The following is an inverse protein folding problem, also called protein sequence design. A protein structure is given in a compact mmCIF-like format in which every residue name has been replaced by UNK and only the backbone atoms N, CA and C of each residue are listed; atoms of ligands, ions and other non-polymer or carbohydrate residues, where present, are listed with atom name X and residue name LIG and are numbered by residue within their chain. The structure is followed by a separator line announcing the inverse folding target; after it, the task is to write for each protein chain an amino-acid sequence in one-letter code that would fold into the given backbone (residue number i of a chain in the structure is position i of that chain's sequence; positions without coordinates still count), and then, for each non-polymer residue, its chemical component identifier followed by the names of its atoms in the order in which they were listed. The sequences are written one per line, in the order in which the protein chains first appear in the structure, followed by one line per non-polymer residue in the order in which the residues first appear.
data_IF_257636815292
#
_entry.id   IF_257636815292
#
_cell.length_a   1.000
_cell.length_b   1.000
_cell.length_c   1.000
_cell.angle_alpha   90.00
_cell.angle_beta   90.00
_cell.angle_gamma   90.00
#
_symmetry.space_group_name_H-M   'P 1'
#
loop_
_entity.id
_entity.type
_entity.pdbx_description
1 polymer ?
#
# COMPACT_ATOMS: atom_id res chain seq x y z
N UNK A 1 -8.16 20.49 8.32
CA UNK A 1 -9.65 20.08 8.70
C UNK A 1 -9.69 19.51 10.42
N UNK A 2 -10.18 20.23 11.29
CA UNK A 2 -10.30 20.18 12.59
C UNK A 2 -11.30 19.16 13.11
N UNK A 3 -12.57 19.40 12.46
CA UNK A 3 -13.89 18.46 12.60
C UNK A 3 -14.96 18.97 12.00
N UNK A 4 -15.78 18.13 11.97
CA UNK A 4 -17.27 18.07 11.08
C UNK A 4 -17.85 19.05 11.93
N UNK A 5 -18.72 19.80 11.31
CA UNK A 5 -19.68 20.21 11.59
C UNK A 5 -21.45 19.63 11.78
N UNK A 6 -21.98 19.51 12.45
CA UNK A 6 -23.29 19.19 12.84
C UNK A 6 -24.50 19.34 13.27
N UNK A 7 -25.92 19.39 12.39
CA UNK A 7 -26.80 19.68 13.05
C UNK A 7 -27.74 19.07 14.46
N UNK A 8 -28.43 19.38 14.75
CA UNK A 8 -29.29 19.15 15.67
C UNK A 8 -29.71 17.20 15.61
N UNK A 9 -29.98 17.39 14.65
CA UNK A 9 -30.09 15.63 14.12
C UNK A 9 -28.89 14.80 13.72
N UNK A 10 -27.76 15.20 13.43
CA UNK A 10 -26.34 14.56 14.00
C UNK A 10 -25.70 14.83 11.90
N UNK A 11 -26.63 15.30 11.37
CA UNK A 11 -26.21 15.61 9.95
C UNK A 11 -25.12 16.22 9.72
N UNK A 12 -23.80 15.84 8.75
CA UNK A 12 -22.90 16.32 8.35
C UNK A 12 -23.10 17.88 7.83
N UNK A 13 -22.94 18.95 8.62
CA UNK A 13 -23.07 20.24 7.03
C UNK A 13 -22.32 21.01 6.82
N UNK A 14 -21.13 20.54 7.40
CA UNK A 14 -20.08 21.28 6.97
C UNK A 14 -18.46 20.91 7.77
N UNK A 15 -17.37 21.59 7.85
CA UNK A 15 -15.91 21.11 8.38
C UNK A 15 -15.42 22.75 8.89
N UNK A 16 -15.14 22.95 10.42
CA UNK A 16 -14.43 23.82 10.95
C UNK A 16 -13.21 23.11 10.02
N UNK A 17 -12.04 24.53 9.87
CA UNK A 17 -10.52 24.29 9.71
C UNK A 17 -9.63 25.76 10.61
N UNK A 18 -8.89 25.36 11.31
CA UNK A 18 -8.80 26.88 12.80
C UNK A 18 -9.96 27.56 13.03
N UNK A 19 -10.26 28.64 13.10
CA UNK A 19 -11.28 29.60 13.11
C UNK A 19 -12.19 29.32 12.20
N UNK A 20 -12.01 29.10 10.73
CA UNK A 20 -13.34 28.82 10.18
C UNK A 20 -14.46 27.83 10.01
N UNK A 21 -15.59 28.22 9.66
CA UNK A 21 -16.45 27.38 9.84
C UNK A 21 -17.43 26.87 7.97
N UNK A 22 -16.75 26.78 7.18
CA UNK A 22 -17.14 26.14 5.82
C UNK A 22 -18.19 25.08 6.07
N UNK A 23 -19.83 25.80 5.19
CA UNK A 23 -20.83 24.92 5.31
C UNK A 23 -20.88 24.53 4.30
N UNK A 24 -20.98 23.29 4.16
CA UNK A 24 -21.64 22.17 2.72
C UNK A 24 -22.93 21.32 2.62
N UNK A 25 -23.77 21.14 1.88
CA UNK A 25 -24.87 20.07 1.73
C UNK A 25 -24.02 18.15 2.19
N UNK A 26 -22.84 18.61 1.33
CA UNK A 26 -22.07 16.99 1.96
C UNK A 26 -20.81 17.02 1.38
N UNK A 27 -20.14 16.72 2.61
CA UNK A 27 -18.76 16.48 3.03
C UNK A 27 -18.10 15.61 2.82
N UNK A 28 -17.00 14.90 1.67
CA UNK A 28 -16.41 14.32 0.99
C UNK A 28 -15.06 14.02 1.80
N UNK A 29 -14.57 12.63 2.89
CA UNK A 29 -13.97 12.81 3.66
C UNK A 29 -12.83 11.74 2.62
N UNK A 30 -11.98 11.83 2.87
CA UNK A 30 -10.37 12.33 1.61
C UNK A 30 -9.24 11.88 2.50
N UNK A 31 -9.12 12.33 3.23
CA UNK A 31 -8.25 12.60 4.13
C UNK A 31 -7.05 11.18 5.09
N UNK A 32 -7.34 10.17 4.08
CA UNK A 32 -6.36 9.09 3.50
C UNK A 32 -6.68 8.16 5.01
N UNK A 33 -5.37 7.28 5.51
CA UNK A 33 -5.63 6.03 6.39
C UNK A 33 -6.13 6.50 7.88
N UNK A 34 -5.27 7.55 8.45
CA UNK A 34 -6.07 8.05 9.28
C UNK A 34 -7.07 8.41 9.76
N UNK A 35 -7.79 8.57 8.68
CA UNK A 35 -9.11 8.95 8.79
C UNK A 35 -9.75 9.40 10.19
N UNK A 36 -9.22 10.43 10.88
CA UNK A 36 -9.85 10.87 12.08
C UNK A 36 -11.33 11.23 12.17
N UNK A 37 -11.62 12.22 11.25
CA UNK A 37 -13.11 12.71 10.81
C UNK A 37 -13.73 11.80 10.78
N UNK A 38 -13.54 10.60 9.71
CA UNK A 38 -14.92 9.20 9.94
C UNK A 38 -14.96 8.57 11.11
N UNK A 39 -13.49 8.46 11.71
CA UNK A 39 -13.07 7.98 13.77
C UNK A 39 -14.42 8.74 14.22
N UNK A 40 -14.45 9.84 14.58
CA UNK A 40 -14.71 11.03 15.18
C UNK A 40 -16.46 10.81 15.05
N UNK A 41 -17.00 10.11 13.62
CA UNK A 41 -18.81 10.09 13.53
C UNK A 41 -18.65 8.77 13.66
N UNK A 42 -18.02 7.78 14.26
CA UNK A 42 -18.27 6.78 14.30
C UNK A 42 -18.48 5.75 13.28
N UNK A 43 -18.37 6.51 11.66
CA UNK A 43 -18.14 5.33 10.40
C UNK A 43 -17.76 4.44 10.55
N UNK A 44 -16.45 4.57 11.08
CA UNK A 44 -14.97 3.77 11.09
C UNK A 44 -14.84 2.55 12.56
N UNK A 45 -15.20 1.58 12.63
CA UNK A 45 -14.42 0.32 13.68
C UNK A 45 -13.12 0.73 14.00
N UNK A 46 -12.55 0.55 15.32
CA UNK A 46 -10.84 0.77 15.50
C UNK A 46 -10.89 -0.67 15.17
N UNK A 47 -9.43 -0.28 14.31
CA UNK A 47 -8.84 -1.44 13.63
C UNK A 47 -6.96 -1.56 14.62
N UNK A 48 -6.83 -3.27 14.23
CA UNK A 48 -5.36 -3.28 14.63
C UNK A 48 -4.30 -2.57 14.35
N UNK A 49 -3.17 -2.56 14.51
CA UNK A 49 -1.71 -2.27 14.15
C UNK A 49 -1.78 -3.56 12.69
N UNK A 50 -1.75 -4.58 13.53
CA UNK A 50 -1.71 -5.71 11.79
C UNK A 50 -2.39 -4.90 10.81
N UNK A 51 -3.44 -4.42 10.97
CA UNK A 51 -4.30 -3.80 9.16
C UNK A 51 -3.63 -2.80 8.64
N UNK A 52 -2.13 -2.14 9.29
CA UNK A 52 -1.53 -0.97 9.08
C UNK A 52 -0.03 -1.27 8.58
N UNK A 53 0.54 -0.48 7.39
CA UNK A 53 1.96 -0.37 7.43
C UNK A 53 2.17 0.90 7.92
N UNK A 54 3.60 1.14 8.25
CA UNK A 54 4.05 2.70 8.18
C UNK A 54 4.81 2.82 7.09
N UNK A 55 5.56 3.84 6.27
CA UNK A 55 6.33 3.95 5.53
C UNK A 55 7.25 5.10 5.91
N UNK A 56 8.62 5.16 5.04
CA UNK A 56 9.59 6.24 4.79
C UNK A 56 9.79 6.25 3.42
N UNK A 57 9.48 7.79 2.55
CA UNK A 57 10.11 8.13 1.54
C UNK A 57 10.79 9.47 1.02
N UNK A 58 11.68 8.98 0.96
CA UNK A 58 12.50 10.42 0.30
C UNK A 58 12.30 10.14 -1.62
N UNK A 59 12.21 11.36 -2.03
CA UNK A 59 11.78 11.98 -2.89
C UNK A 59 13.61 12.59 -3.55
N UNK A 60 14.14 12.16 -4.42
CA UNK A 60 15.34 12.41 -4.81
C UNK A 60 15.87 12.60 -6.64
N UNK A 61 15.78 13.89 -6.85
CA UNK A 61 16.21 14.62 -7.58
C UNK A 61 17.34 14.47 -8.57
N UNK A 62 17.27 13.99 -9.98
CA UNK A 62 18.61 13.42 -10.74
C UNK A 62 17.75 14.16 -12.17
N UNK A 63 19.07 14.36 -13.38
CA UNK A 63 18.37 14.91 -14.17
C UNK A 63 17.92 13.41 -15.23
N UNK A 64 17.14 13.86 -15.94
CA UNK A 64 16.01 12.74 -16.29
C UNK A 64 17.05 11.72 -17.31
N UNK A 65 18.00 12.06 -17.97
CA UNK A 65 19.35 11.15 -18.86
C UNK A 65 19.89 10.42 -17.75
N UNK A 66 20.10 10.95 -16.82
CA UNK A 66 21.10 10.02 -15.73
C UNK A 66 20.28 8.70 -15.48
N UNK A 67 18.54 9.18 -15.05
CA UNK A 67 16.93 7.78 -14.43
C UNK A 67 17.11 7.50 -15.38
N UNK A 68 16.90 7.62 -17.27
CA UNK A 68 16.81 6.87 -18.26
C UNK A 68 18.11 6.09 -18.43
N UNK A 69 19.53 6.36 -18.10
CA UNK A 69 21.11 5.42 -18.34
C UNK A 69 20.53 4.47 -17.48
N UNK A 70 20.64 4.81 -16.18
CA UNK A 70 20.15 4.36 -14.79
C UNK A 70 19.23 2.68 -14.90
N UNK A 71 18.17 3.03 -15.07
CA UNK A 71 17.31 2.25 -15.42
C UNK A 71 16.41 1.89 -16.59
N UNK A 72 17.36 1.96 -17.97
CA UNK A 72 17.16 1.89 -18.96
C UNK A 72 15.88 1.80 -19.73
N UNK A 73 15.77 2.88 -19.24
CA UNK A 73 14.14 3.62 -19.99
C UNK A 73 14.77 4.13 -21.29
N UNK A 74 13.51 4.53 -22.07
CA UNK A 74 13.80 5.00 -23.45
C UNK A 74 12.44 6.42 -23.40
N UNK A 75 12.47 7.14 -23.54
CA UNK A 75 10.71 8.42 -23.91
C UNK A 75 10.01 8.44 -22.81
N UNK A 76 8.58 7.86 -22.57
CA UNK A 76 8.11 8.49 -21.43
C UNK A 76 7.87 6.60 -20.79
N UNK A 77 8.87 5.60 -20.56
CA UNK A 77 8.87 5.01 -20.08
C UNK A 77 9.31 5.09 -18.55
N UNK A 78 8.92 4.17 -17.65
CA UNK A 78 9.12 4.57 -16.58
C UNK A 78 9.30 3.07 -15.53
N UNK A 79 9.63 2.80 -14.16
CA UNK A 79 9.81 1.50 -13.72
C UNK A 79 9.24 1.70 -12.01
N UNK A 80 8.61 0.29 -11.51
CA UNK A 80 8.51 0.78 -10.25
C UNK A 80 9.34 -0.74 -9.92
N UNK A 81 9.85 -0.91 -8.83
CA UNK A 81 10.25 -2.00 -8.34
C UNK A 81 10.35 -2.11 -6.79
N UNK A 82 9.96 -3.31 -6.25
CA UNK A 82 9.31 -3.59 -5.03
C UNK A 82 10.48 -4.80 -4.76
N UNK A 83 11.09 -4.60 -3.83
CA UNK A 83 12.06 -5.46 -2.88
C UNK A 83 11.54 -6.11 -1.74
N UNK A 84 11.76 -7.40 -1.82
CA UNK A 84 11.47 -8.10 -0.30
C UNK A 84 12.46 -8.77 0.54
N UNK A 85 12.57 -8.79 1.87
CA UNK A 85 13.92 -9.84 2.11
C UNK A 85 14.61 -8.89 3.52
N UNK A 86 15.70 -8.77 3.48
CA UNK A 86 16.39 -7.48 4.70
C UNK A 86 16.25 -6.61 4.71
N UNK A 87 15.46 -5.73 4.06
CA UNK A 87 15.38 -4.47 3.49
C UNK A 87 14.23 -4.10 4.53
N UNK A 88 13.49 -5.09 4.88
CA UNK A 88 12.44 -4.15 6.25
C UNK A 88 12.34 -5.04 7.67
N UNK A 89 13.79 -5.48 7.77
CA UNK A 89 14.45 -6.32 9.01
C UNK A 89 13.47 -7.16 9.06
N UNK A 90 13.27 -8.20 8.08
CA UNK A 90 12.40 -9.47 8.00
C UNK A 90 11.06 -9.30 8.73
N UNK A 91 10.59 -8.04 8.68
CA UNK A 91 8.77 -7.55 9.03
C UNK A 91 8.34 -7.43 7.33
N UNK A 92 6.61 -8.13 7.92
CA UNK A 92 6.02 -7.70 6.62
C UNK A 92 6.17 -6.24 5.79
N UNK A 93 6.30 -6.05 4.32
CA UNK A 93 6.60 -5.47 4.15
C UNK A 93 7.62 -5.38 2.94
N UNK A 94 8.17 -3.86 2.75
CA UNK A 94 10.04 -3.88 1.49
C UNK A 94 9.95 -2.84 1.27
N UNK A 95 11.32 -2.47 0.52
CA UNK A 95 11.53 -1.52 -0.44
C UNK A 95 10.64 -1.92 -1.60
N UNK A 96 10.90 -0.25 -2.22
CA UNK A 96 10.31 0.46 -3.36
C UNK A 96 11.04 1.60 -3.96
N UNK A 97 11.02 1.68 -5.30
CA UNK A 97 11.84 2.50 -6.16
C UNK A 97 11.13 3.04 -7.04
N UNK A 98 10.75 3.49 -7.32
CA UNK A 98 10.08 4.25 -8.76
C UNK A 98 10.72 5.51 -9.34
N UNK A 99 10.18 5.47 -10.19
CA UNK A 99 11.17 6.81 -11.57
C UNK A 99 9.67 7.74 -11.79
N UNK A 100 10.47 8.90 -11.87
CA UNK A 100 9.56 10.35 -12.51
C UNK A 100 10.63 10.65 -13.30
N UNK A 101 10.22 11.73 -13.81
CA UNK A 101 10.70 12.19 -15.44
C UNK A 101 11.89 12.84 -14.88
N UNK A 102 12.08 13.48 -13.69
CA UNK A 102 12.93 14.23 -12.75
C UNK A 102 13.69 13.63 -11.87
N UNK A 103 12.85 13.03 -11.22
CA UNK A 103 12.81 12.57 -9.90
C UNK A 103 13.24 10.83 -9.72
N UNK A 104 13.46 9.97 -8.42
CA UNK A 104 13.53 8.70 -8.34
C UNK A 104 12.85 8.97 -6.47
N UNK A 105 11.47 7.97 -6.55
CA UNK A 105 11.07 8.17 -5.15
C UNK A 105 11.86 6.50 -4.62
N UNK A 106 11.97 6.56 -3.74
CA UNK A 106 12.57 5.41 -3.05
C UNK A 106 12.25 5.36 -1.26
N UNK A 107 11.56 4.63 -1.13
CA UNK A 107 10.87 4.10 -0.19
C UNK A 107 10.97 2.50 0.77
N UNK A 108 10.83 2.89 2.03
CA UNK A 108 10.46 2.07 2.88
C UNK A 108 9.22 1.83 3.45
N UNK A 109 8.65 0.36 3.40
CA UNK A 109 7.17 -0.01 3.98
C UNK A 109 7.38 -1.27 4.95
N UNK A 110 6.70 -0.84 6.05
CA UNK A 110 6.58 -1.89 7.12
C UNK A 110 5.41 -2.12 7.50
N UNK A 111 4.96 -3.50 7.79
CA UNK A 111 3.64 -3.42 8.73
C UNK A 111 3.54 -3.61 10.48
N UNK A 112 2.74 -2.33 10.75
CA UNK A 112 3.10 -1.77 11.77
C UNK A 112 2.34 -2.65 13.53
N UNK A 113 1.77 -4.00 12.55
CA UNK A 113 1.52 -4.88 13.65
C UNK A 113 3.11 -5.69 14.58
N UNK A 114 3.92 -5.89 13.99
CA UNK A 114 5.17 -6.09 14.41
C UNK A 114 6.17 -5.05 14.60
N UNK A 115 6.25 -4.28 14.79
CA UNK A 115 7.33 -3.39 14.39
C UNK A 115 7.78 -2.99 15.08
N UNK A 116 7.68 -3.52 16.75
CA UNK A 116 8.49 -3.58 17.89
C UNK A 116 9.52 -4.51 18.13
N UNK A 117 9.37 -5.79 17.19
CA UNK A 117 10.06 -6.75 17.11
C UNK A 117 11.59 -6.41 16.10
N UNK A 118 11.67 -5.05 15.39
CA UNK A 118 12.54 -4.77 14.28
C UNK A 118 13.84 -4.24 14.86
N UNK A 119 14.76 -4.63 14.64
CA UNK A 119 16.18 -4.34 15.55
C UNK A 119 16.58 -2.96 14.90
N UNK A 120 16.08 -2.15 13.84
CA UNK A 120 15.84 -0.62 13.36
C UNK A 120 14.42 0.31 13.33
N UNK A 121 14.86 1.22 13.18
CA UNK A 121 13.48 2.30 13.00
C UNK A 121 13.47 1.98 11.35
N UNK A 122 11.76 2.31 10.82
CA UNK A 122 11.49 2.54 9.63
C UNK A 122 12.97 3.59 8.71
N UNK A 123 12.91 4.82 9.53
CA UNK A 123 13.89 5.68 8.90
C UNK A 123 15.80 5.08 8.83
N UNK A 124 15.72 3.90 9.94
CA UNK A 124 17.21 3.16 9.54
C UNK A 124 17.11 2.07 8.58
N UNK A 125 16.04 1.58 8.14
CA UNK A 125 15.85 0.87 7.20
C UNK A 125 16.39 1.62 5.79
N UNK A 126 14.96 2.99 5.56
CA UNK A 126 15.81 3.58 4.31
C UNK A 126 17.20 3.87 4.17
N UNK A 127 17.72 4.53 5.11
CA UNK A 127 19.36 4.75 5.12
C UNK A 127 20.33 3.26 4.31
N UNK A 128 19.68 2.16 5.14
CA UNK A 128 20.38 1.29 4.58
C UNK A 128 20.14 0.55 3.40
N UNK A 129 18.72 0.61 3.10
CA UNK A 129 18.32 0.48 1.35
C UNK A 129 19.22 1.75 0.25
N UNK A 130 19.31 2.96 1.02
CA UNK A 130 19.96 3.71 0.38
C UNK A 130 20.86 3.48 -0.29
N UNK A 131 22.23 3.03 0.90
CA UNK A 131 23.06 2.41 0.81
C UNK A 131 23.83 0.85 0.62
N UNK A 132 22.48 0.37 0.04
CA UNK A 132 22.65 -1.25 -0.65
C UNK A 132 23.36 -1.02 -1.84
N UNK A 133 24.32 -1.62 -2.03
CA UNK A 133 25.04 -2.40 -3.28
C UNK A 133 24.62 -2.27 -4.38
N UNK A 134 22.77 -2.48 -4.60
CA UNK A 134 22.38 -2.82 -6.01
C UNK A 134 21.43 -1.47 -5.89
N UNK A 135 21.25 -0.66 -5.08
CA UNK A 135 20.31 0.43 -5.09
C UNK A 135 21.43 2.11 -5.08
N UNK A 136 22.67 1.88 -4.33
CA UNK A 136 23.32 2.94 -4.14
C UNK A 136 23.82 3.57 -5.71
N UNK A 137 23.97 3.01 -6.49
CA UNK A 137 24.43 3.40 -8.18
C UNK A 137 22.87 4.42 -8.53
N UNK A 138 21.94 3.33 -8.09
CA UNK A 138 20.82 4.14 -9.13
C UNK A 138 20.30 5.78 -8.90
N UNK A 139 20.90 5.89 -7.59
CA UNK A 139 20.65 7.11 -7.22
C UNK A 139 21.41 7.93 -6.47
N UNK A 140 23.04 7.59 -7.21
CA UNK A 140 24.26 8.50 -6.58
C UNK A 140 24.42 9.31 -7.49
N UNK A 141 24.60 10.95 -6.40
CA UNK A 141 24.79 12.49 -6.91
C UNK A 141 23.45 12.84 -7.21
N UNK A 142 22.51 12.10 -7.05
CA UNK A 142 21.20 13.06 -6.88
C UNK A 142 20.69 13.51 -5.42
N UNK A 143 20.09 14.64 -5.61
CA UNK A 143 19.62 15.78 -4.18
C UNK A 143 18.17 15.00 -3.68
N UNK A 144 17.66 15.17 -2.22
CA UNK A 144 16.90 14.40 -1.34
C UNK A 144 15.99 15.77 -1.94
N UNK A 145 14.74 16.06 -2.00
CA UNK A 145 14.23 17.25 -2.22
C UNK A 145 12.67 17.40 -1.52
N UNK A 146 12.37 15.80 -1.46
CA UNK A 146 11.39 15.63 -0.09
C UNK A 146 11.49 14.54 0.62
N UNK A 147 11.25 14.55 1.91
CA UNK A 147 11.13 13.42 2.37
C UNK A 147 9.59 13.52 3.58
N UNK A 148 9.19 12.29 3.23
CA UNK A 148 8.25 12.01 3.68
C UNK A 148 7.83 10.09 4.76
N UNK A 149 6.82 10.56 5.50
CA UNK A 149 5.99 9.19 5.79
C UNK A 149 5.23 9.49 6.39
N UNK A 150 4.04 7.92 6.11
CA UNK A 150 2.91 8.19 6.73
C UNK A 150 2.34 6.07 6.44
N UNK A 151 1.05 6.57 7.14
CA UNK A 151 0.64 4.81 7.23
C UNK A 151 0.20 4.26 5.68
N UNK A 152 -0.60 3.31 5.57
CA UNK A 152 -1.32 2.69 4.49
C UNK A 152 -1.75 2.14 5.42
N UNK A 153 -3.43 1.27 4.23
CA UNK A 153 -4.35 0.19 4.91
C UNK A 153 -3.93 -1.26 4.63
N UNK A 154 -3.56 -2.09 5.41
CA UNK A 154 -3.24 -3.10 4.56
C UNK A 154 -4.24 -4.13 4.99
N UNK A 155 -5.27 -4.17 5.37
CA UNK A 155 -6.15 -5.11 6.13
C UNK A 155 -7.10 -5.58 4.99
N UNK A 156 -6.73 -5.19 3.65
CA UNK A 156 -7.83 -5.63 2.47
C UNK A 156 -9.27 -5.35 2.37
N UNK A 157 -10.07 -6.05 2.12
CA UNK A 157 -11.29 -5.68 2.32
C UNK A 157 -12.16 -5.84 3.49
N UNK A 158 -11.02 -6.75 4.57
CA UNK A 158 -11.87 -6.33 6.32
C UNK A 158 -11.86 -4.66 6.61
N UNK A 159 -10.99 -3.81 6.07
CA UNK A 159 -10.97 -2.75 5.90
C UNK A 159 -12.15 -1.44 5.90
N UNK A 160 -12.81 -2.05 5.03
CA UNK A 160 -13.79 -1.51 4.15
C UNK A 160 -15.21 -1.41 5.10
N UNK A 161 -15.80 -0.28 5.37
CA UNK A 161 -16.31 0.15 6.32
C UNK A 161 -17.80 -0.51 5.87
N UNK A 162 -19.04 -0.59 6.88
CA UNK A 162 -20.46 -1.12 5.72
C UNK A 162 -20.87 -0.27 5.30
N UNK A 163 -20.78 0.48 5.69
CA UNK A 163 -21.70 2.13 4.97
C UNK A 163 -20.08 3.02 4.77
N UNK A 164 -20.54 3.87 3.54
CA UNK A 164 -19.67 4.36 2.70
C UNK A 164 -20.02 5.66 3.00
N UNK A 165 -21.42 5.85 3.24
CA UNK A 165 -22.35 7.13 2.72
C UNK A 165 -23.19 7.42 4.33
N UNK A 166 -23.38 8.83 5.01
CA UNK A 166 -24.45 8.76 5.79
C UNK A 166 -25.12 10.04 5.63
N UNK A 167 -25.80 11.10 6.40
CA UNK A 167 -26.56 12.48 6.05
C UNK A 167 -25.35 12.84 6.33
N UNK A 168 -25.28 14.09 4.66
CA UNK A 168 -24.18 14.83 4.27
C UNK A 168 -22.93 14.52 4.60
N UNK A 169 -22.70 12.76 4.53
CA UNK A 169 -21.14 12.78 4.33
C UNK A 169 -20.92 11.13 3.36
N UNK A 170 -19.76 11.22 2.99
CA UNK A 170 -19.17 10.15 2.23
C UNK A 170 -17.98 9.77 2.67
N UNK A 171 -17.49 8.53 2.45
CA UNK A 171 -16.02 8.17 2.69
C UNK A 171 -15.33 7.61 1.38
N UNK A 172 -13.94 8.12 0.78
CA UNK A 172 -13.49 7.76 -0.42
C UNK A 172 -12.15 7.20 0.04
N UNK A 173 -11.27 6.58 -0.85
CA UNK A 173 -9.62 6.00 -1.14
C UNK A 173 -9.56 5.18 -0.02
N UNK A 174 -8.23 5.94 0.51
CA UNK A 174 -7.49 4.52 1.64
C UNK A 174 -8.47 5.16 3.20
N UNK A 175 -9.06 6.79 3.01
CA UNK A 175 -10.05 6.91 4.70
C UNK A 175 -10.69 5.63 4.72
N UNK A 176 -11.22 5.19 3.29
CA UNK A 176 -12.39 3.89 3.73
C UNK A 176 -11.75 2.64 3.28
N UNK A 177 -10.63 2.40 3.58
CA UNK A 177 -9.72 1.08 3.84
C UNK A 177 -9.77 0.55 1.91
N UNK A 178 -9.30 1.61 1.03
CA UNK A 178 -9.56 0.89 -0.29
C UNK A 178 -7.97 0.80 -0.55
N UNK A 179 -7.60 -0.11 -0.14
CA UNK A 179 -6.21 -0.40 -0.79
C UNK A 179 -6.31 -1.65 -0.81
N UNK A 180 -5.22 -2.46 -1.60
CA UNK A 180 -5.28 -4.04 -2.25
C UNK A 180 -3.43 -4.27 -2.23
N UNK A 181 -2.98 -4.98 -1.05
CA UNK A 181 -1.67 -5.77 -1.20
C UNK A 181 -1.93 -7.25 -1.43
N UNK A 182 -1.61 -7.22 -3.15
CA UNK A 182 -0.69 -8.65 -3.42
C UNK A 182 0.73 -9.23 -2.58
N UNK A 183 1.27 -8.22 -2.15
CA UNK A 183 3.02 -9.16 -2.25
C UNK A 183 3.59 -8.87 -3.13
N UNK A 184 3.61 -8.98 -4.47
CA UNK A 184 3.96 -8.48 -5.86
C UNK A 184 3.45 -6.95 -6.35
N UNK A 185 2.25 -6.27 -6.11
CA UNK A 185 1.56 -5.60 -6.16
C UNK A 185 1.01 -4.67 -5.44
N UNK A 186 0.89 -3.41 -4.83
CA UNK A 186 -0.09 -2.66 -4.05
C UNK A 186 -0.95 -2.08 -5.11
N UNK A 187 -1.77 -1.69 -4.66
CA UNK A 187 -2.83 -0.33 -5.64
C UNK A 187 -3.63 -0.01 -4.63
N UNK A 188 -4.06 1.53 -4.77
CA UNK A 188 -4.32 2.27 -3.87
C UNK A 188 -5.35 3.36 -4.73
N UNK A 189 -3.99 3.98 -5.47
CA UNK A 189 -4.13 5.62 -6.38
C UNK A 189 -5.91 4.79 -7.37
N UNK A 190 -5.75 3.68 -7.80
CA UNK A 190 -6.87 3.59 -8.65
C UNK A 190 -8.20 3.16 -8.24
N UNK A 191 -7.80 2.75 -6.65
CA UNK A 191 -9.39 2.30 -5.80
C UNK A 191 -9.87 3.87 -5.58
N UNK A 192 -8.58 4.75 -4.89
CA UNK A 192 -9.22 5.74 -4.77
C UNK A 192 -9.97 6.81 -5.56
N UNK A 193 -8.98 7.47 -6.69
CA UNK A 193 -9.17 8.06 -8.51
C UNK A 193 -11.20 7.68 -8.12
N UNK A 194 -11.55 6.20 -8.58
CA UNK A 194 -12.50 5.38 -9.12
C UNK A 194 -13.47 5.44 -7.89
N UNK A 195 -13.20 5.61 -6.34
CA UNK A 195 -14.32 6.07 -5.55
C UNK A 195 -14.49 7.42 -5.53
N UNK A 196 -13.50 8.41 -5.57
CA UNK A 196 -13.44 9.90 -5.67
C UNK A 196 -14.23 10.37 -6.84
N UNK A 197 -14.72 9.36 -8.24
CA UNK A 197 -15.41 9.76 -9.50
C UNK A 197 -16.52 9.29 -9.09
N UNK A 198 -16.61 8.38 -8.47
CA UNK A 198 -18.17 7.17 -7.80
C UNK A 198 -18.76 8.24 -7.03
N UNK A 199 -18.31 9.22 -5.70
CA UNK A 199 -18.83 9.86 -5.02
C UNK A 199 -19.32 10.99 -5.71
N UNK A 200 -18.75 12.00 -6.12
CA UNK A 200 -18.67 13.39 -7.09
C UNK A 200 -19.98 12.73 -8.03
N UNK A 201 -19.93 11.72 -8.64
CA UNK A 201 -21.22 11.27 -9.30
C UNK A 201 -22.83 11.23 -8.42
N UNK A 202 -22.54 10.84 -6.85
CA UNK A 202 -23.31 10.44 -6.17
C UNK A 202 -23.91 11.72 -5.86
N UNK A 203 -22.87 12.74 -5.48
CA UNK A 203 -23.58 14.34 -4.75
C UNK A 203 -23.93 14.82 -6.36
N UNK A 204 -23.99 14.99 -7.38
CA UNK A 204 -24.36 15.48 -8.61
C UNK A 204 -25.88 14.66 -8.72
N UNK A 205 -25.73 13.58 -8.01
CA UNK A 205 -27.98 13.17 -8.46
C UNK A 205 -28.50 13.26 -6.57
N UNK A 206 -27.47 13.85 -6.26
CA UNK A 206 -28.37 13.90 -4.71
C UNK A 206 -28.84 15.18 -5.18
N UNK A 207 -27.85 16.16 -5.69
CA UNK A 207 -28.62 17.64 -5.49
C UNK A 207 -29.33 18.04 -6.77
N UNK A 208 -29.74 17.38 -7.80
CA UNK A 208 -30.65 17.31 -9.04
C UNK A 208 -32.24 16.95 -7.50
N UNK A 209 -32.07 15.88 -6.91
CA UNK A 209 -32.99 15.24 -6.36
C UNK A 209 -33.38 16.72 -4.94
N UNK A 210 -32.69 17.14 -4.63
CA UNK A 210 -32.21 18.15 -3.38
C UNK A 210 -32.40 17.05 -2.13
N UNK A 211 -32.04 16.29 -2.08
CA UNK A 211 -31.85 15.27 -1.44
C UNK A 211 -30.49 14.49 -0.83
N UNK A 212 -29.85 15.21 0.30
CA UNK A 212 -28.51 14.85 0.81
C UNK A 212 -28.76 13.41 2.05
N UNK A 213 -29.14 12.90 2.06
CA UNK A 213 -29.67 12.32 3.40
C UNK A 213 -28.59 10.96 2.63
N UNK A 214 -28.60 10.29 3.74
CA UNK A 214 -27.77 8.78 3.33
C UNK A 214 -28.71 7.82 2.40
N UNK A 215 -29.69 8.31 2.12
CA UNK A 215 -30.57 7.77 1.14
C UNK A 215 -30.61 8.21 -0.05
N UNK A 216 -30.27 9.30 -0.05
CA UNK A 216 -30.15 10.17 -1.32
C UNK A 216 -28.69 9.98 -2.02
N UNK A 217 -27.43 9.85 -1.07
CA UNK A 217 -25.94 9.29 -1.19
C UNK A 217 -25.64 7.82 -1.83
N UNK A 218 -27.03 7.31 -1.29
CA UNK A 218 -26.72 5.55 -1.31
C UNK A 218 -26.31 4.77 -2.70
N UNK A 219 -26.16 5.92 -3.51
CA UNK A 219 -25.79 5.41 -5.29
C UNK A 219 -24.83 5.31 -5.19
N UNK A 220 -23.94 6.06 -4.13
CA UNK A 220 -22.32 6.03 -4.37
C UNK A 220 -22.22 4.51 -3.64
N UNK A 221 -22.04 4.13 -2.85
CA UNK A 221 -21.76 2.53 -2.47
C UNK A 221 -22.66 1.59 -3.22
N UNK A 222 -23.59 1.59 -3.53
CA UNK A 222 -24.20 0.40 -4.86
C UNK A 222 -23.28 0.32 -6.01
N UNK A 223 -22.69 1.59 -6.34
CA UNK A 223 -21.93 1.74 -8.22
C UNK A 223 -20.16 1.37 -8.19
N UNK A 224 -20.28 1.62 -6.40
CA UNK A 224 -18.89 1.00 -5.89
C UNK A 224 -18.56 -0.43 -6.01
N UNK A 225 -19.86 -0.91 -4.79
CA UNK A 225 -19.85 -2.39 -4.88
C UNK A 225 -20.22 -3.25 -6.82
N UNK A 226 -20.40 -2.53 -7.34
CA UNK A 226 -20.42 -3.08 -8.55
C UNK A 226 -19.51 -2.89 -9.24
N UNK A 227 -18.31 -1.96 -9.21
CA UNK A 227 -17.50 -1.39 -9.50
C UNK A 227 -15.69 -2.35 -10.02
N UNK A 228 -15.17 -2.50 -10.32
CA UNK A 228 -13.43 -3.46 -10.19
C UNK A 228 -13.12 -3.18 -8.45
N UNK A 229 -13.26 -2.13 -8.06
CA UNK A 229 -12.86 -1.75 -6.78
C UNK A 229 -13.46 -2.62 -5.47
N UNK A 230 -14.56 -2.93 -5.06
CA UNK A 230 -15.13 -3.69 -4.43
C UNK A 230 -14.84 -5.63 -4.70
N UNK A 231 -14.89 -5.74 -6.25
CA UNK A 231 -14.93 -6.67 -7.13
C UNK A 231 -13.72 -7.16 -6.76
N UNK A 232 -12.23 -6.54 -6.93
CA UNK A 232 -11.05 -7.04 -6.88
C UNK A 232 -10.94 -7.03 -5.02
N UNK A 233 -11.47 -5.89 -4.26
CA UNK A 233 -11.00 -6.20 -2.91
C UNK A 233 -11.55 -7.62 -2.19
N UNK A 234 -12.84 -7.72 -2.90
CA UNK A 234 -13.52 -9.23 -2.59
C UNK A 234 -12.47 -10.53 -2.65
N UNK A 235 -12.48 -10.38 -4.06
CA UNK A 235 -11.20 -11.69 -4.46
C UNK A 235 -10.36 -12.26 -3.99
N UNK A 236 -9.84 -10.89 -3.12
CA UNK A 236 -8.76 -10.95 -2.85
C UNK A 236 -8.13 -10.88 -1.17
N UNK A 237 -9.31 -11.19 -0.73
CA UNK A 237 -9.96 -10.62 0.93
C UNK A 237 -9.42 -11.68 1.93
N UNK A 238 -8.55 -12.77 1.40
CA UNK A 238 -7.80 -13.79 1.79
C UNK A 238 -6.02 -13.37 1.79
N UNK A 239 -5.83 -12.35 1.31
CA UNK A 239 -4.43 -12.04 1.21
C UNK A 239 -3.73 -11.05 2.07
N UNK A 240 -4.09 -10.36 2.66
CA UNK A 240 -3.47 -10.04 3.90
C UNK A 240 -3.19 -10.84 5.09
N UNK A 241 -3.92 -11.84 5.04
CA UNK A 241 -3.39 -13.04 6.24
C UNK A 241 -2.43 -13.83 5.50
N UNK A 242 -2.25 -13.80 4.86
CA UNK A 242 -0.85 -14.67 3.90
C UNK A 242 0.30 -13.92 3.99
N UNK A 243 -0.04 -12.84 4.01
CA UNK A 243 1.09 -11.94 3.46
C UNK A 243 1.84 -11.64 5.31
N UNK A 244 0.90 -11.42 6.12
CA UNK A 244 1.38 -11.79 7.46
C UNK A 244 2.82 -12.86 7.71
N UNK A 245 2.81 -14.24 7.00
CA UNK A 245 3.52 -14.93 7.02
C UNK A 245 5.03 -14.51 7.24
N UNK A 246 5.77 -14.67 8.25
CA UNK A 246 7.36 -13.77 8.15
C UNK A 246 8.10 -14.75 7.60
N UNK A 247 8.22 -16.14 6.88
CA UNK A 247 8.72 -16.62 5.73
C UNK A 247 9.22 -16.09 4.26
N UNK A 248 7.57 -15.04 3.93
CA UNK A 248 7.84 -14.36 2.72
C UNK A 248 9.18 -13.13 2.84
N UNK A 249 9.92 -12.89 3.75
CA UNK A 249 10.32 -12.04 4.21
C UNK A 249 11.64 -11.71 4.64
N UNK A 250 11.96 -13.14 4.97
CA UNK A 250 12.79 -14.21 5.88
C UNK A 250 13.32 -15.21 5.16
N UNK A 251 12.68 -16.48 4.94
CA UNK A 251 13.52 -17.54 4.78
C UNK A 251 13.16 -17.73 2.53
N UNK A 252 12.52 -17.44 1.99
CA UNK A 252 12.21 -16.95 0.61
C UNK A 252 12.90 -16.39 -0.26
N UNK A 253 12.77 -14.65 0.14
CA UNK A 253 13.86 -14.15 -0.08
C UNK A 253 15.86 -14.88 -0.47
N UNK A 254 15.74 -15.36 0.69
CA UNK A 254 16.98 -16.40 0.94
C UNK A 254 17.44 -17.60 0.25
N UNK A 255 16.16 -18.01 -0.03
CA UNK A 255 16.12 -19.65 -1.10
C UNK A 255 16.54 -19.28 -2.34
N UNK A 256 15.27 -17.94 -2.77
CA UNK A 256 15.75 -17.73 -4.51
C UNK A 256 16.97 -16.89 -4.43
N UNK A 257 17.73 -16.47 -3.92
CA UNK A 257 18.86 -15.66 -3.51
C UNK A 257 20.07 -16.43 -3.62
N UNK A 258 19.71 -17.72 -2.81
CA UNK A 258 20.44 -18.61 -2.99
C UNK A 258 20.12 -20.03 -4.06
N UNK A 259 19.51 -19.92 -4.64
CA UNK A 259 19.35 -20.41 -5.80
C UNK A 259 19.98 -20.04 -7.25
N UNK A 260 19.83 -18.32 -7.07
CA UNK A 260 20.30 -18.01 -8.62
C UNK A 260 21.51 -18.11 -8.49
N UNK A 261 22.16 -17.76 -6.77
CA UNK A 261 23.70 -17.55 -6.32
C UNK A 261 24.31 -18.64 -6.97
N UNK A 262 23.91 -19.91 -6.96
CA UNK A 262 24.21 -21.13 -7.30
C UNK A 262 24.37 -21.52 -8.78
N UNK A 263 23.25 -21.19 -9.38
CA UNK A 263 22.93 -21.30 -10.20
C UNK A 263 24.22 -20.20 -11.50
N UNK A 264 24.41 -19.34 -11.21
CA UNK A 264 25.24 -18.37 -11.99
C UNK A 264 26.77 -17.93 -11.49
N UNK A 265 27.16 -19.52 -10.16
CA UNK A 265 28.32 -19.28 -9.84
C UNK A 265 29.44 -20.09 -10.28
N UNK A 266 30.52 -19.26 -11.32
CA UNK A 266 31.53 -19.76 -12.34
C UNK A 266 32.83 -19.57 -11.43
N UNK A 267 33.15 -20.23 -10.98
CA UNK A 267 34.04 -20.40 -10.21
C UNK A 267 35.57 -21.22 -10.38
N UNK A 268 35.17 -22.39 -11.92
CA UNK A 268 36.05 -23.16 -12.15
C UNK A 268 35.64 -24.70 -11.55
N UNK A 269 34.81 -24.93 -10.72
CA UNK A 269 34.61 -26.09 -10.15
C UNK A 269 33.67 -27.04 -11.11
N UNK A 270 33.34 -28.01 -10.75
CA UNK A 270 32.42 -28.80 -11.73
C UNK A 270 31.11 -28.75 -11.64
N UNK A 271 30.12 -28.30 -12.64
CA UNK A 271 28.63 -27.91 -11.94
C UNK A 271 28.05 -28.72 -11.04
N UNK A 272 27.61 -28.64 -10.06
CA UNK A 272 26.60 -29.91 -9.18
C UNK A 272 25.45 -29.18 -10.66
N UNK A 273 24.75 -31.39 -10.25
CA UNK A 273 23.13 -31.21 -11.05
C UNK A 273 22.80 -30.73 -10.46
N UNK A 274 22.01 -29.66 -11.13
CA UNK A 274 20.64 -29.15 -11.01
C UNK A 274 19.80 -29.07 -9.84
N UNK A 275 18.71 -30.32 -10.26
CA UNK A 275 18.49 -30.87 -9.05
C UNK A 275 18.54 -30.86 -7.50
N UNK A 276 20.02 -31.30 -7.82
CA UNK A 276 20.62 -31.49 -6.31
C UNK A 276 21.31 -30.14 -5.61
N UNK A 277 20.60 -29.29 -6.45
CA UNK A 277 21.44 -27.61 -5.70
C UNK A 277 19.72 -27.53 -5.65
N UNK A 278 18.72 -27.24 -6.43
CA UNK A 278 17.47 -27.16 -6.25
C UNK A 278 17.02 -27.72 -4.98
N UNK A 279 17.34 -28.52 -4.28
CA UNK A 279 16.44 -29.70 -3.46
C UNK A 279 17.75 -29.37 -2.29
N UNK A 280 19.11 -28.85 -2.19
CA UNK A 280 19.58 -28.04 -1.36
C UNK A 280 18.83 -27.23 -0.85
N UNK A 281 18.60 -26.42 -1.29
CA UNK A 281 17.82 -25.25 -0.77
C UNK A 281 16.54 -25.25 -0.54
N UNK A 282 15.62 -26.30 -0.98
CA UNK A 282 14.31 -26.57 -0.50
C UNK A 282 13.96 -27.23 0.66
N UNK A 283 15.28 -28.16 0.97
CA UNK A 283 15.33 -28.45 2.65
C UNK A 283 15.33 -27.61 3.61
N UNK A 284 16.28 -26.29 3.00
CA UNK A 284 16.62 -25.54 3.95
C UNK A 284 15.67 -24.53 4.09
N UNK A 285 15.08 -24.10 2.95
CA UNK A 285 13.63 -23.18 3.39
C UNK A 285 12.63 -24.44 4.38
N UNK A 286 12.38 -25.19 4.25
CA UNK A 286 11.62 -26.83 4.80
C UNK A 286 10.65 -26.98 4.28
N UNK A 287 10.91 -27.88 3.11
CA UNK A 287 10.00 -27.91 1.94
C UNK A 287 8.04 -28.25 2.04
N UNK A 288 7.64 -28.61 2.99
CA UNK A 288 6.98 -28.72 3.83
C UNK A 288 6.09 -27.50 3.76
N UNK A 289 6.23 -26.63 4.44
CA UNK A 289 6.78 -24.85 4.80
C UNK A 289 6.40 -24.37 3.43
N UNK A 290 7.23 -24.71 2.05
CA UNK A 290 6.80 -24.74 0.53
C UNK A 290 5.49 -24.74 0.21
N UNK A 291 5.20 -25.98 0.38
CA UNK A 291 3.73 -27.00 -0.11
C UNK A 291 2.90 -26.13 0.53
N UNK A 292 2.73 -25.66 2.01
CA UNK A 292 1.76 -25.65 2.52
C UNK A 292 1.38 -23.70 2.19
N UNK A 293 2.51 -23.15 2.00
CA UNK A 293 2.51 -22.09 1.90
C UNK A 293 1.79 -21.67 0.32
N UNK A 294 2.58 -22.32 -0.27
CA UNK A 294 2.35 -22.58 -1.93
C UNK A 294 0.52 -22.52 -2.45
N UNK A 295 0.03 -24.08 -1.42
CA UNK A 295 -1.50 -24.14 -1.69
C UNK A 295 -2.11 -22.85 -1.12
N UNK A 296 -1.49 -22.23 0.08
CA UNK A 296 -2.79 -21.24 0.79
C UNK A 296 -2.60 -20.09 -0.30
N UNK A 297 -1.53 -19.98 -0.81
CA UNK A 297 -1.13 -18.79 -2.20
C UNK A 297 -2.84 -19.10 -3.58
N UNK A 298 -2.33 -20.63 -3.22
CA UNK A 298 -2.80 -20.67 -4.67
C UNK A 298 -4.50 -20.95 -4.56
N UNK A 299 -4.75 -20.78 -3.50
CA UNK A 299 -6.52 -21.12 -2.73
C UNK A 299 -6.78 -19.36 -2.95
N UNK A 300 -5.87 -18.53 -2.78
CA UNK A 300 -6.12 -16.92 -2.29
C UNK A 300 -6.22 -16.26 -3.88
N UNK A 301 -5.27 -16.50 -4.61
CA UNK A 301 -5.08 -15.89 -5.70
C UNK A 301 -6.12 -16.32 -6.98
#
# INVERSE_FOLDING_TARGET
VDRLLQDESGRITGVQAGEDELEANVVILADGVNSLLAKSIGMLPEYTPHQYAVSAKEVIELPKKVIEDRFGLTGDEGVAWLFAGSCSDGLMGGGIIYTNEDTVSLGIVCGLGEIEKAGKTVPQMLEDLKNHPSVKPLIEGGKIVEYSGHMVPEGGYAMVPKKLAGDGVMITGDAAGLCINLGFIVRGMDLAVTSGELAGRAVIAAKEKGDFSAAGLASYQTELEKSFVIRDMKQYQDVPHLIENPRLFTVYPELVAGIMRDLFRIDGSPVPPVRSMLWKHVKQAGAWNLIKDGYGWGKAL
#
